data_IF_278013184104
#
_entry.id   IF_278013184104
#
_cell.length_a   1.000
_cell.length_b   1.000
_cell.length_c   1.000
_cell.angle_alpha   90.00
_cell.angle_beta   90.00
_cell.angle_gamma   90.00
#
_symmetry.space_group_name_H-M   'P 1'
#
loop_
_entity.id
_entity.type
_entity.pdbx_description
1 polymer ?
#
# COMPACT_ATOMS: atom_id res chain seq x y z
N UNK A 1 10.29 24.55 14.16
CA UNK A 1 9.96 23.42 13.82
C UNK A 1 8.66 22.79 13.44
N UNK A 2 7.81 23.66 14.23
CA UNK A 2 6.74 23.39 13.58
C UNK A 2 5.66 23.86 11.68
N UNK A 3 6.44 24.63 11.69
CA UNK A 3 6.54 25.10 10.14
C UNK A 3 7.04 23.81 9.11
N UNK A 4 8.29 23.02 9.69
CA UNK A 4 8.82 22.18 8.27
C UNK A 4 7.61 20.51 8.63
N UNK A 5 7.22 20.61 9.51
CA UNK A 5 5.82 19.45 9.95
C UNK A 5 4.80 19.65 8.96
N UNK A 6 4.28 21.05 8.81
CA UNK A 6 3.01 21.25 8.08
C UNK A 6 3.71 21.12 6.82
N UNK A 7 4.69 21.52 6.16
CA UNK A 7 5.53 21.43 4.87
C UNK A 7 5.14 20.19 4.39
N UNK A 8 5.61 19.14 4.89
CA UNK A 8 6.03 17.56 4.73
C UNK A 8 4.58 17.41 4.82
N UNK A 9 3.38 17.42 5.84
CA UNK A 9 2.41 16.96 5.71
C UNK A 9 1.53 17.22 4.27
N UNK A 10 1.95 18.89 3.97
CA UNK A 10 1.16 19.17 2.89
C UNK A 10 1.55 18.55 1.43
N UNK A 11 3.28 18.41 1.41
CA UNK A 11 3.89 17.53 0.07
C UNK A 11 3.12 16.16 0.22
N UNK A 12 3.19 15.30 1.08
CA UNK A 12 2.29 13.88 1.01
C UNK A 12 0.69 13.79 1.28
N UNK A 13 0.32 14.78 1.49
CA UNK A 13 -1.13 15.13 0.67
C UNK A 13 -1.12 15.73 -0.82
N UNK A 14 -0.27 16.14 -0.96
CA UNK A 14 -0.34 16.15 -2.64
C UNK A 14 0.30 14.84 -3.63
N UNK A 15 1.35 14.38 -3.33
CA UNK A 15 1.77 13.33 -3.80
C UNK A 15 0.17 12.05 -3.44
N UNK A 16 -0.13 12.01 -2.95
CA UNK A 16 -1.64 10.80 -2.16
C UNK A 16 -2.22 11.24 -3.52
N UNK A 17 -2.96 12.58 -3.32
CA UNK A 17 -3.31 12.72 -3.98
C UNK A 17 -3.44 12.56 -6.05
N UNK A 18 -1.88 12.99 -6.05
CA UNK A 18 -1.50 12.45 -7.13
C UNK A 18 -1.74 11.33 -7.45
N UNK A 19 -1.27 10.26 -6.65
CA UNK A 19 -1.31 8.40 -6.67
C UNK A 19 -2.55 8.10 -7.33
N UNK A 20 -3.31 8.94 -6.42
CA UNK A 20 -5.07 8.32 -6.64
C UNK A 20 -5.77 8.87 -8.27
N UNK A 21 -5.34 9.97 -8.39
CA UNK A 21 -5.35 10.70 -9.90
C UNK A 21 -5.10 9.67 -10.84
N UNK A 22 -3.69 9.17 -11.03
CA UNK A 22 -3.08 8.12 -11.65
C UNK A 22 -4.02 6.89 -11.52
N UNK A 23 -4.14 6.36 -10.41
CA UNK A 23 -4.85 4.97 -9.91
C UNK A 23 -6.49 5.26 -10.95
N UNK A 24 -7.14 6.38 -10.80
CA UNK A 24 -8.41 6.34 -11.35
C UNK A 24 -8.40 6.70 -13.11
N UNK A 25 -7.08 7.04 -13.58
CA UNK A 25 -6.88 7.09 -15.10
C UNK A 25 -6.60 5.88 -15.55
N UNK A 26 -5.52 4.84 -14.85
CA UNK A 26 -5.45 3.40 -14.86
C UNK A 26 -6.54 2.98 -14.95
N UNK A 27 -7.44 2.89 -13.82
CA UNK A 27 -8.43 2.02 -14.19
C UNK A 27 -9.52 2.03 -15.33
N UNK A 28 -9.55 3.71 -15.50
CA UNK A 28 -10.58 4.40 -16.70
C UNK A 28 -10.03 3.36 -17.68
N UNK A 29 -8.84 4.05 -18.40
CA UNK A 29 -8.00 3.21 -19.43
C UNK A 29 -7.95 1.68 -19.52
N UNK A 30 -8.02 0.79 -18.49
CA UNK A 30 -8.97 -0.48 -18.28
C UNK A 30 -9.97 -0.22 -19.03
N UNK A 31 -11.22 -0.01 -18.79
CA UNK A 31 -11.91 -0.13 -19.14
C UNK A 31 -12.66 -0.09 -20.42
N UNK A 32 -11.70 1.34 -20.67
CA UNK A 32 -12.16 1.48 -21.93
C UNK A 32 -11.26 0.43 -23.16
N UNK A 33 -9.94 -0.15 -22.75
CA UNK A 33 -9.85 -1.23 -23.12
C UNK A 33 -10.56 -2.53 -23.34
N UNK A 34 -11.00 -3.05 -22.38
CA UNK A 34 -12.08 -4.08 -21.74
C UNK A 34 -13.63 -3.48 -23.16
N UNK A 35 -13.52 -2.48 -23.23
CA UNK A 35 -14.48 -1.86 -24.30
C UNK A 35 -14.42 -1.93 -25.93
N UNK A 36 -13.50 -2.03 -26.10
CA UNK A 36 -12.38 -2.18 -27.71
C UNK A 36 -12.31 -3.46 -27.86
N UNK A 37 -12.41 -4.47 -27.19
CA UNK A 37 -12.14 -5.82 -27.53
C UNK A 37 -13.48 -6.62 -28.34
N UNK A 38 -15.14 -5.67 -27.97
CA UNK A 38 -15.91 -6.59 -28.58
C UNK A 38 -16.00 -5.76 -29.71
N UNK A 39 -15.82 -4.73 -30.01
CA UNK A 39 -15.86 -3.83 -31.42
C UNK A 39 -15.07 -4.22 -32.17
N UNK A 40 -13.43 -4.82 -31.82
CA UNK A 40 -13.00 -5.03 -32.40
C UNK A 40 -12.90 -7.09 -32.64
N UNK A 41 -13.38 -8.00 -32.25
CA UNK A 41 -13.81 -8.56 -32.58
C UNK A 41 -14.98 -9.01 -33.76
N UNK A 42 -16.08 -7.67 -33.24
CA UNK A 42 -17.29 -7.37 -34.73
C UNK A 42 -16.43 -6.68 -36.12
N UNK A 43 -15.37 -5.96 -36.05
CA UNK A 43 -14.72 -5.55 -37.13
C UNK A 43 -13.91 -6.92 -37.33
N UNK A 44 -13.28 -7.81 -37.02
CA UNK A 44 -12.87 -9.22 -37.76
C UNK A 44 -13.79 -9.56 -38.33
N UNK A 45 -15.24 -10.31 -37.62
CA UNK A 45 -16.14 -11.21 -38.23
C UNK A 45 -16.67 -10.29 -39.22
N UNK A 46 -16.68 -8.96 -38.95
CA UNK A 46 -17.43 -8.34 -40.55
C UNK A 46 -16.51 -8.10 -41.68
N UNK A 47 -15.05 -8.55 -41.56
CA UNK A 47 -14.03 -8.74 -42.59
C UNK A 47 -13.40 -7.68 -42.88
N UNK A 48 -13.81 -5.88 -41.74
CA UNK A 48 -13.20 -4.96 -42.13
C UNK A 48 -12.00 -4.74 -41.77
N UNK A 49 -11.69 -5.80 -40.82
CA UNK A 49 -10.23 -6.27 -40.28
C UNK A 49 -9.58 -7.55 -40.54
N UNK A 50 -8.17 -8.12 -40.87
CA UNK A 50 -7.96 -8.95 -41.40
C UNK A 50 -7.23 -10.13 -40.02
N UNK A 51 -7.39 -10.95 -39.98
CA UNK A 51 -6.96 -12.17 -38.39
C UNK A 51 -5.72 -11.54 -37.97
N UNK A 52 -4.65 -11.53 -39.26
CA UNK A 52 -3.33 -11.21 -38.66
C UNK A 52 -3.25 -9.74 -37.59
N UNK A 53 -4.46 -8.38 -38.34
CA UNK A 53 -4.39 -7.27 -37.84
C UNK A 53 -5.07 -6.85 -36.02
N UNK A 54 -5.75 -8.06 -36.44
CA UNK A 54 -7.03 -8.60 -35.18
C UNK A 54 -5.72 -8.94 -33.88
N UNK A 55 -4.85 -10.04 -34.27
CA UNK A 55 -3.65 -10.67 -33.62
C UNK A 55 -2.83 -9.95 -32.59
N UNK A 56 -2.30 -8.66 -33.94
CA UNK A 56 -1.55 -7.85 -33.16
C UNK A 56 -1.95 -6.44 -32.53
N UNK A 57 -2.81 -5.97 -32.57
CA UNK A 57 -3.88 -5.06 -32.15
C UNK A 57 -4.31 -5.54 -30.88
N UNK A 58 -4.87 -7.20 -30.34
CA UNK A 58 -5.52 -7.87 -29.32
C UNK A 58 -4.17 -7.70 -28.68
N UNK A 59 -2.94 -8.41 -29.02
CA UNK A 59 -1.73 -8.43 -28.45
C UNK A 59 -1.31 -7.27 -27.75
N UNK A 60 -1.25 -6.04 -27.97
CA UNK A 60 -0.88 -4.81 -27.69
C UNK A 60 -1.88 -4.26 -26.52
N UNK A 61 -2.95 -4.70 -26.86
CA UNK A 61 -3.82 -4.09 -26.14
C UNK A 61 -3.77 -4.82 -24.56
N UNK A 62 -3.58 -6.15 -25.02
CA UNK A 62 -3.31 -7.05 -23.30
C UNK A 62 -1.97 -7.03 -22.99
N UNK A 63 -1.18 -6.65 -23.34
CA UNK A 63 0.03 -5.86 -23.25
C UNK A 63 -0.16 -4.69 -22.01
N UNK A 64 -0.79 -3.93 -22.87
CA UNK A 64 -0.92 -2.36 -22.29
C UNK A 64 -1.85 -2.78 -20.95
N UNK A 65 -2.89 -3.56 -21.10
CA UNK A 65 -3.99 -3.96 -19.80
C UNK A 65 -3.33 -4.46 -18.58
N UNK A 66 -2.69 -5.46 -19.18
CA UNK A 66 -1.54 -5.96 -17.79
C UNK A 66 -0.66 -5.52 -17.00
N UNK A 67 0.05 -4.59 -18.27
CA UNK A 67 1.01 -3.27 -17.47
C UNK A 67 -0.21 -2.24 -16.48
N UNK A 68 -1.62 -1.96 -17.10
CA UNK A 68 -1.82 -1.03 -16.16
C UNK A 68 -2.60 -1.76 -14.78
N UNK A 69 -2.83 -3.28 -14.88
CA UNK A 69 -3.48 -3.78 -13.97
C UNK A 69 -2.31 -3.98 -12.67
N UNK A 70 -1.09 -4.39 -12.90
CA UNK A 70 -0.01 -4.54 -11.86
C UNK A 70 0.31 -2.64 -11.23
N UNK A 71 0.20 -2.08 -12.18
CA UNK A 71 0.30 -0.15 -11.65
C UNK A 71 -0.64 -0.27 -11.00
N UNK A 72 -2.06 -0.39 -10.98
CA UNK A 72 -3.51 -0.29 -10.28
C UNK A 72 -2.66 -1.02 -8.62
N UNK A 73 -2.58 -2.47 -8.88
CA UNK A 73 -2.76 -3.67 -7.65
C UNK A 73 -1.40 -2.80 -6.98
N UNK A 74 -0.09 -2.52 -7.51
CA UNK A 74 1.14 -2.00 -6.90
C UNK A 74 0.67 -0.58 -6.07
N UNK A 75 0.06 0.77 -6.89
CA UNK A 75 -0.54 1.55 -6.07
C UNK A 75 -1.58 1.88 -5.27
N UNK A 76 -2.56 0.88 -5.35
CA UNK A 76 -3.35 0.38 -4.25
C UNK A 76 -3.00 -0.63 -3.01
N UNK A 77 -1.78 -1.16 -3.01
CA UNK A 77 -0.67 -1.89 -1.82
C UNK A 77 -0.49 -0.29 -1.48
N UNK A 78 0.30 0.29 -1.97
CA UNK A 78 1.00 1.50 -1.22
C UNK A 78 -0.18 2.23 -0.30
N UNK A 79 -1.26 2.90 -1.16
CA UNK A 79 -2.56 3.37 -0.16
C UNK A 79 -2.69 2.72 0.83
N UNK A 80 -2.76 1.11 0.78
CA UNK A 80 -3.14 0.61 1.92
C UNK A 80 -2.15 0.64 2.55
N UNK A 81 -0.85 0.35 2.44
CA UNK A 81 0.28 0.41 3.67
C UNK A 81 -0.01 1.52 4.23
N UNK A 82 -0.05 2.69 3.97
CA UNK A 82 -0.28 4.29 4.17
C UNK A 82 -1.22 4.67 5.32
N UNK A 83 -2.69 3.90 4.72
CA UNK A 83 -3.95 3.94 5.82
C UNK A 83 -3.65 3.25 6.23
N UNK A 84 -3.06 2.02 6.95
CA UNK A 84 -2.95 1.33 8.11
C UNK A 84 -2.13 1.68 9.10
N UNK A 85 -1.03 2.19 8.42
CA UNK A 85 0.12 3.41 9.58
C UNK A 85 -0.44 4.10 9.97
N UNK A 86 -1.26 5.08 9.02
CA UNK A 86 -1.84 6.49 9.53
C UNK A 86 -2.82 6.03 10.80
N UNK A 87 -3.83 4.53 10.54
CA UNK A 87 -4.80 4.37 11.92
C UNK A 87 -4.16 3.98 12.72
N UNK A 88 -2.79 3.28 12.80
CA UNK A 88 -1.86 2.69 13.36
C UNK A 88 -1.52 3.65 14.16
N UNK A 89 -0.96 5.10 13.89
CA UNK A 89 -0.35 5.70 14.43
C UNK A 89 -1.61 6.84 14.89
N UNK A 90 -2.56 6.69 14.65
CA UNK A 90 -3.80 7.41 15.31
C UNK A 90 -4.09 6.62 16.72
N UNK A 91 -4.21 5.30 16.41
CA UNK A 91 -4.45 4.79 17.96
C UNK A 91 -3.23 4.57 18.97
N UNK A 92 -2.27 4.36 18.18
CA UNK A 92 -0.98 4.97 19.33
C UNK A 92 -0.85 5.58 19.63
N UNK A 93 -1.23 7.16 19.33
CA UNK A 93 -1.43 8.62 20.00
C UNK A 93 -2.58 8.46 20.81
N UNK A 94 -3.65 8.04 21.16
CA UNK A 94 -4.72 7.86 22.01
C UNK A 94 -4.19 6.96 22.71
N UNK A 95 -3.81 5.53 22.79
CA UNK A 95 -3.02 5.07 24.04
C UNK A 95 -1.86 6.22 24.86
N UNK A 96 -1.03 6.36 24.09
CA UNK A 96 0.03 7.61 24.65
C UNK A 96 -0.72 8.78 25.39
N UNK A 97 -1.27 9.54 25.12
CA UNK A 97 -2.36 10.20 25.62
C UNK A 97 -3.28 9.87 26.62
N UNK A 98 -3.80 8.30 26.94
CA UNK A 98 -4.38 8.13 27.69
C UNK A 98 -3.27 7.73 29.00
N UNK A 99 -2.02 7.40 28.53
CA UNK A 99 -0.84 6.36 29.65
C UNK A 99 0.06 7.47 29.67
N UNK A 100 0.77 8.76 29.45
CA UNK A 100 1.48 9.50 29.78
C UNK A 100 1.31 10.75 30.59
N UNK A 101 0.15 10.32 31.91
CA UNK A 101 0.68 11.13 32.72
C UNK A 101 1.11 10.30 33.91
N UNK A 102 2.39 8.89 33.72
CA UNK A 102 2.59 8.15 34.85
C UNK A 102 3.92 8.05 34.10
N UNK A 103 4.92 8.65 35.23
CA UNK A 103 6.23 8.88 35.35
C UNK A 103 7.20 7.35 35.25
N UNK A 104 6.13 6.43 35.42
CA UNK A 104 6.50 5.10 35.96
C UNK A 104 6.01 3.99 34.58
N UNK A 105 6.73 3.05 34.09
CA UNK A 105 6.28 1.63 33.39
C UNK A 105 5.60 0.93 34.43
N UNK A 106 3.98 1.21 34.51
CA UNK A 106 3.21 0.09 34.97
C UNK A 106 2.85 -1.40 34.26
N UNK A 107 2.88 -1.97 35.53
CA UNK A 107 2.86 -3.25 34.50
C UNK A 107 1.45 -3.76 33.62
N UNK A 108 0.57 -2.95 34.34
CA UNK A 108 -0.79 -2.76 32.99
C UNK A 108 -0.21 -2.00 31.75
N UNK A 109 0.45 -1.33 31.97
CA UNK A 109 0.66 -0.64 30.38
C UNK A 109 1.90 -1.64 29.72
N UNK A 110 2.78 -2.33 30.27
CA UNK A 110 3.26 -3.50 29.65
C UNK A 110 2.26 -4.09 29.01
N UNK A 111 1.50 -4.98 29.63
CA UNK A 111 0.95 -5.68 29.53
C UNK A 111 -0.48 -5.42 28.21
N UNK A 112 -1.03 -4.02 28.53
CA UNK A 112 -1.40 -3.60 26.92
C UNK A 112 -0.43 -3.24 25.57
N UNK A 113 1.00 -3.14 26.07
CA UNK A 113 1.89 -2.77 25.31
C UNK A 113 2.43 -4.13 24.25
N UNK A 114 2.73 -4.89 24.82
CA UNK A 114 3.44 -6.35 24.34
C UNK A 114 2.28 -7.55 24.22
N UNK A 115 2.38 -8.09 22.73
CA UNK A 115 1.58 -8.79 22.47
C UNK A 115 2.39 -10.58 23.20
N UNK A 116 3.15 -10.84 22.95
CA UNK A 116 4.18 -11.46 23.30
C UNK A 116 5.52 -11.34 23.65
N UNK A 117 6.06 -12.44 24.02
CA UNK A 117 7.62 -11.86 24.81
C UNK A 117 7.98 -13.73 24.36
N UNK A 118 8.95 -13.92 23.72
CA UNK A 118 9.71 -14.89 23.10
C UNK A 118 10.94 -15.38 23.81
N UNK A 119 11.20 -16.30 24.37
CA UNK A 119 12.75 -16.51 24.78
C UNK A 119 13.03 -17.50 24.17
N UNK A 120 14.48 -17.15 23.50
CA UNK A 120 14.71 -18.57 22.65
C UNK A 120 15.70 -19.39 24.04
N UNK A 121 16.37 -20.24 23.46
CA UNK A 121 16.99 -21.06 23.92
C UNK A 121 18.77 -20.62 24.39
N UNK A 122 18.74 -19.62 23.57
CA UNK A 122 20.66 -18.97 24.00
C UNK A 122 20.15 -17.73 24.51
N UNK A 123 19.13 -17.72 25.00
CA UNK A 123 18.43 -16.29 26.11
C UNK A 123 18.21 -14.77 25.40
N UNK A 124 18.36 -15.17 24.08
CA UNK A 124 17.82 -14.23 23.57
C UNK A 124 16.26 -13.81 23.53
N UNK A 125 16.24 -12.24 23.98
CA UNK A 125 14.46 -12.36 24.73
C UNK A 125 14.48 -11.45 22.95
N UNK A 126 12.73 -11.74 22.78
CA UNK A 126 12.15 -11.15 21.28
C UNK A 126 10.93 -10.62 22.09
N UNK A 127 10.85 -8.81 21.92
CA UNK A 127 9.40 -8.59 22.61
C UNK A 127 8.55 -8.37 21.42
N UNK A 128 7.37 -9.03 21.11
CA UNK A 128 6.24 -8.82 19.90
C UNK A 128 5.33 -7.88 20.74
N UNK A 129 5.47 -6.24 19.58
CA UNK A 129 4.62 -5.52 20.42
C UNK A 129 2.66 -5.64 19.71
N UNK A 130 1.96 -5.19 20.87
CA UNK A 130 0.22 -5.26 19.77
C UNK A 130 0.28 -4.45 18.76
N UNK A 131 1.38 -3.50 18.39
CA UNK A 131 1.15 -2.82 18.10
C UNK A 131 2.13 -2.63 16.50
N UNK A 132 1.79 -3.94 16.18
CA UNK A 132 1.96 -3.79 13.96
C UNK A 132 3.53 -3.41 14.01
N UNK A 133 3.99 -3.43 14.97
CA UNK A 133 5.73 -3.84 14.24
C UNK A 133 5.94 -5.77 14.50
N UNK A 134 5.60 -6.01 13.18
CA UNK A 134 5.88 -7.30 12.97
C UNK A 134 7.31 -7.15 12.84
N UNK A 135 7.71 -8.06 13.82
CA UNK A 135 9.17 -8.58 13.51
C UNK A 135 10.24 -7.59 13.30
N UNK A 136 10.48 -6.77 14.13
CA UNK A 136 11.94 -5.85 14.09
C UNK A 136 13.32 -6.26 13.48
N UNK A 137 13.48 -7.55 13.97
CA UNK A 137 14.47 -8.25 13.76
C UNK A 137 15.11 -8.30 12.36
N UNK A 138 14.16 -7.89 11.13
CA UNK A 138 14.72 -8.38 9.85
C UNK A 138 15.08 -6.05 9.57
N UNK A 139 15.17 -5.15 10.40
CA UNK A 139 15.24 -4.01 10.41
C UNK A 139 16.81 -3.91 11.33
N UNK A 140 16.96 -4.87 11.55
CA UNK A 140 18.67 -4.64 11.93
C UNK A 140 19.72 -5.27 11.42
N UNK A 141 19.28 -5.73 10.60
CA UNK A 141 20.37 -6.52 9.10
C UNK A 141 21.26 -5.30 8.09
N UNK A 142 20.25 -4.09 7.80
CA UNK A 142 20.57 -3.26 6.76
C UNK A 142 21.65 -1.95 7.48
N UNK A 143 22.16 -2.36 8.26
CA UNK A 143 23.14 -1.01 8.55
C UNK A 143 24.25 -1.56 9.59
N UNK A 144 24.95 -2.72 8.27
CA UNK A 144 26.04 -2.96 9.01
C UNK A 144 27.22 -2.84 7.55
#
# INVERSE_FOLDING_TARGET
MADVLKGDQQARKKEAAQQQKQLIRSQKRIAELDSIFPQLYEDMVSGRITSERFDKLSSTYEEEQALLKQQVLDASREIQAELDVTAYLRELRKFVRKHVHFETLTPELLHEMIDKIMIHEDKRIEVHYKFGLGDLSHLINDIA
#
